data_IF_266538870721
#
_entry.id   IF_266538870721
#
_cell.length_a   1.000
_cell.length_b   1.000
_cell.length_c   1.000
_cell.angle_alpha   90.00
_cell.angle_beta   90.00
_cell.angle_gamma   90.00
#
_symmetry.space_group_name_H-M   'P 1'
#
loop_
_entity.id
_entity.type
_entity.pdbx_description
1 polymer ?
#
# COMPACT_ATOMS: atom_id res chain seq x y z
N UNK A 1 6.05 -1.97 9.71
CA UNK A 1 7.36 -1.15 10.30
C UNK A 1 7.51 -1.64 11.78
N UNK A 2 6.41 -1.42 12.53
CA UNK A 2 6.12 -1.62 13.67
C UNK A 2 6.84 -3.19 14.58
N UNK A 3 6.40 -3.63 13.82
CA UNK A 3 6.93 -5.40 13.89
C UNK A 3 8.46 -5.07 13.61
N UNK A 4 9.36 -4.64 12.76
CA UNK A 4 10.48 -4.52 12.23
C UNK A 4 11.46 -3.73 13.68
N UNK A 5 10.40 -2.36 14.31
CA UNK A 5 11.64 -2.07 15.30
C UNK A 5 11.29 -2.98 16.59
N UNK A 6 10.17 -3.96 16.85
CA UNK A 6 9.96 -4.75 18.12
C UNK A 6 11.01 -6.04 17.71
N UNK A 7 10.75 -6.23 16.81
CA UNK A 7 12.17 -7.51 16.29
C UNK A 7 13.41 -7.47 16.64
N UNK A 8 14.11 -6.06 15.98
CA UNK A 8 15.44 -5.44 16.14
C UNK A 8 15.71 -5.19 17.71
N UNK A 9 14.82 -5.00 18.25
CA UNK A 9 15.06 -4.35 19.69
C UNK A 9 14.68 -6.00 20.87
N UNK A 10 14.28 -6.54 20.60
CA UNK A 10 13.35 -7.87 21.23
C UNK A 10 14.54 -8.80 21.01
N UNK A 11 14.92 -9.50 20.01
CA UNK A 11 15.25 -10.62 19.26
C UNK A 11 17.05 -10.56 19.11
N UNK A 12 17.79 -11.18 20.24
CA UNK A 12 18.96 -11.76 20.43
C UNK A 12 19.60 -12.69 18.93
N UNK A 13 18.59 -12.24 17.55
CA UNK A 13 19.70 -12.60 15.91
C UNK A 13 19.65 -11.67 15.31
N UNK A 14 19.81 -12.23 13.87
CA UNK A 14 20.33 -11.04 12.95
C UNK A 14 18.72 -11.16 12.54
N UNK A 15 18.32 -9.91 12.11
CA UNK A 15 17.20 -9.74 11.49
C UNK A 15 17.22 -8.92 10.20
N UNK A 16 16.46 -9.74 9.02
CA UNK A 16 16.69 -8.62 7.87
C UNK A 16 15.40 -8.52 7.11
N UNK A 17 15.27 -6.85 7.28
CA UNK A 17 14.11 -6.28 6.49
C UNK A 17 14.02 -6.19 5.21
N UNK A 18 13.09 -7.13 4.76
CA UNK A 18 13.00 -6.96 2.96
C UNK A 18 11.40 -6.01 2.78
N UNK A 19 12.38 -4.70 2.04
CA UNK A 19 10.89 -4.20 1.43
C UNK A 19 11.29 -4.26 -0.34
N UNK A 20 9.88 -4.55 -0.74
CA UNK A 20 9.64 -4.79 -2.25
C UNK A 20 9.88 -3.30 -2.95
N UNK A 21 10.64 -3.15 -3.74
CA UNK A 21 10.60 -1.93 -4.58
C UNK A 21 9.51 -2.31 -5.83
N UNK A 22 8.70 -1.54 -5.64
CA UNK A 22 7.66 -1.31 -6.59
C UNK A 22 6.75 -0.14 -7.06
N UNK A 23 6.22 -0.29 -8.48
CA UNK A 23 5.51 1.10 -9.03
C UNK A 23 4.36 1.14 -8.35
N UNK A 24 3.88 -0.09 -7.66
CA UNK A 24 2.46 -0.01 -6.92
C UNK A 24 3.07 0.31 -5.47
N UNK A 25 4.07 0.68 -4.40
CA UNK A 25 4.60 1.08 -3.62
C UNK A 25 4.71 2.77 -3.85
N UNK A 26 4.02 3.31 -3.09
CA UNK A 26 3.92 4.85 -2.97
C UNK A 26 5.26 5.23 -2.64
N UNK A 27 5.77 6.01 -3.57
CA UNK A 27 7.52 6.59 -3.26
C UNK A 27 7.87 7.30 -1.29
N UNK A 28 6.80 7.91 -1.27
CA UNK A 28 6.64 8.24 -0.07
C UNK A 28 6.81 6.88 1.39
N UNK A 29 6.38 5.55 1.18
CA UNK A 29 6.30 4.93 1.99
C UNK A 29 7.82 4.50 1.87
N UNK A 30 8.80 3.85 0.90
CA UNK A 30 9.98 3.20 0.14
C UNK A 30 10.78 4.54 1.42
N UNK A 31 10.64 5.80 0.73
CA UNK A 31 11.43 7.10 1.91
C UNK A 31 11.67 6.58 3.37
N UNK A 32 10.06 6.30 3.95
CA UNK A 32 9.84 6.35 5.19
C UNK A 32 10.74 5.13 5.80
N UNK A 33 10.41 3.68 5.00
CA UNK A 33 11.33 2.36 5.58
C UNK A 33 12.84 3.38 5.19
N UNK A 34 13.53 3.31 4.38
CA UNK A 34 14.42 3.85 4.36
C UNK A 34 15.29 4.81 5.46
N UNK A 35 14.36 5.53 5.67
CA UNK A 35 14.68 6.46 7.54
C UNK A 35 14.22 6.24 8.25
N UNK A 36 13.70 4.97 8.63
CA UNK A 36 14.14 4.57 9.19
C UNK A 36 14.50 3.28 9.50
N UNK A 37 15.13 2.09 8.67
CA UNK A 37 16.44 1.41 8.60
C UNK A 37 17.41 1.93 8.87
N UNK A 38 17.61 3.67 8.43
CA UNK A 38 19.02 4.06 8.96
C UNK A 38 18.93 4.53 10.28
N UNK A 39 18.03 5.09 10.79
CA UNK A 39 17.43 5.47 11.93
C UNK A 39 18.01 4.20 13.34
N UNK A 40 17.40 3.18 12.64
CA UNK A 40 17.25 1.90 14.07
C UNK A 40 18.92 1.20 13.51
N UNK A 41 19.43 1.64 12.47
CA UNK A 41 20.37 0.57 11.90
C UNK A 41 19.57 -1.09 11.86
N UNK A 42 18.37 -1.30 11.07
CA UNK A 42 18.15 -1.94 10.50
C UNK A 42 19.02 -2.77 9.17
N UNK A 43 19.25 -4.06 9.23
CA UNK A 43 19.76 -4.57 8.01
C UNK A 43 18.56 -4.77 6.80
N UNK A 44 18.77 -3.84 6.03
CA UNK A 44 17.45 -3.53 4.93
C UNK A 44 17.95 -4.08 4.10
N UNK A 45 17.01 -5.09 3.32
CA UNK A 45 17.49 -5.66 1.71
C UNK A 45 16.54 -5.09 1.09
N UNK A 46 16.30 -3.76 -0.17
CA UNK A 46 15.24 -3.86 -0.94
C UNK A 46 15.45 -4.50 -2.31
N UNK A 47 14.39 -5.33 -2.30
CA UNK A 47 14.31 -6.56 -3.60
C UNK A 47 12.74 -5.91 -4.79
N UNK A 48 13.36 -6.49 -5.57
CA UNK A 48 12.24 -6.41 -7.01
C UNK A 48 11.67 -7.92 -6.50
N UNK A 49 9.75 -7.46 -6.51
CA UNK A 49 9.16 -8.69 -6.63
C UNK A 49 9.16 -9.23 -7.47
N UNK A 50 8.92 -8.70 -8.87
CA UNK A 50 8.93 -8.87 -9.65
C UNK A 50 6.93 -9.07 -10.44
N UNK A 51 6.17 -8.91 -9.78
CA UNK A 51 5.09 -8.44 -9.81
C UNK A 51 4.42 -8.06 -11.13
N UNK A 52 5.11 -6.80 -11.52
CA UNK A 52 4.75 -6.06 -13.03
C UNK A 52 4.91 -7.41 -14.10
N UNK A 53 5.66 -8.26 -13.88
CA UNK A 53 5.90 -8.97 -14.88
C UNK A 53 5.57 -10.09 -14.84
N UNK A 54 4.31 -10.26 -13.98
CA UNK A 54 2.93 -11.81 -13.41
C UNK A 54 1.81 -10.79 -14.56
N UNK A 55 1.50 -11.86 -15.52
CA UNK A 55 0.53 -11.71 -16.34
C UNK A 55 -1.12 -11.54 -15.50
N UNK A 56 -0.66 -12.43 -14.30
CA UNK A 56 -1.80 -12.53 -13.63
C UNK A 56 -2.45 -11.10 -12.60
N UNK A 57 -1.43 -10.92 -12.15
CA UNK A 57 -1.08 -9.71 -11.42
C UNK A 57 -1.55 -8.59 -12.08
N UNK A 58 -0.90 -8.06 -13.54
CA UNK A 58 -1.51 -6.94 -14.36
C UNK A 58 -2.85 -7.33 -14.63
N UNK A 59 -3.33 -8.43 -14.73
CA UNK A 59 -4.92 -8.98 -15.59
C UNK A 59 -6.08 -7.90 -14.64
N UNK A 60 -5.55 -7.53 -13.00
CA UNK A 60 -6.23 -6.91 -11.89
C UNK A 60 -7.31 -7.49 -11.36
N UNK A 61 -7.22 -8.85 -11.29
CA UNK A 61 -8.37 -9.52 -10.90
C UNK A 61 -8.82 -9.48 -9.47
N UNK A 62 -9.84 -9.81 -8.84
CA UNK A 62 -10.54 -9.29 -7.61
C UNK A 62 -8.87 -10.19 -5.94
N UNK A 63 -8.92 -11.03 -6.50
CA UNK A 63 -7.48 -11.80 -5.87
C UNK A 63 -6.22 -11.49 -6.21
N UNK A 64 -6.03 -10.15 -6.90
CA UNK A 64 -4.40 -9.61 -6.99
C UNK A 64 -3.56 -9.70 -6.30
N UNK A 65 -4.03 -9.24 -4.89
CA UNK A 65 -3.32 -9.66 -3.28
C UNK A 65 -2.34 -11.23 -3.46
N UNK A 66 -3.45 -11.95 -3.66
CA UNK A 66 -2.20 -13.54 -3.89
C UNK A 66 -1.25 -13.38 -4.90
N UNK A 67 -1.15 -12.90 -6.02
CA UNK A 67 -0.01 -13.05 -7.05
C UNK A 67 1.05 -12.27 -6.34
N UNK A 68 0.36 -10.73 -6.18
CA UNK A 68 1.12 -9.53 -5.76
C UNK A 68 2.27 -10.51 -4.18
N UNK A 69 1.34 -11.19 -2.98
CA UNK A 69 1.93 -11.66 -2.52
C UNK A 69 3.35 -13.13 -2.66
N UNK A 70 2.42 -14.14 -3.60
CA UNK A 70 3.10 -15.09 -4.17
C UNK A 70 4.24 -14.59 -4.62
N UNK A 71 4.57 -13.60 -5.37
CA UNK A 71 5.62 -13.00 -6.05
C UNK A 71 6.89 -12.82 -4.73
N UNK A 72 6.54 -11.72 -3.82
CA UNK A 72 6.94 -11.62 -2.89
C UNK A 72 7.54 -12.05 -1.49
N UNK A 73 6.71 -13.44 -1.56
CA UNK A 73 7.49 -14.51 -0.81
C UNK A 73 8.29 -15.41 -1.28
N UNK A 74 7.93 -16.11 -2.85
CA UNK A 74 8.91 -16.61 -4.08
C UNK A 74 10.41 -15.65 -3.96
N UNK A 75 10.00 -14.46 -3.79
CA UNK A 75 11.12 -13.46 -3.95
C UNK A 75 12.39 -13.25 -2.80
N UNK A 76 11.86 -13.46 -1.65
CA UNK A 76 11.81 -13.03 -0.34
C UNK A 76 12.73 -14.49 -0.28
N UNK A 77 11.96 -15.78 0.09
CA UNK A 77 12.62 -17.14 -0.10
C UNK A 77 14.10 -17.94 -1.12
N UNK A 78 14.24 -17.03 -2.19
CA UNK A 78 15.40 -16.93 -2.98
C UNK A 78 16.78 -16.59 -2.02
N UNK A 79 16.52 -15.63 -0.81
CA UNK A 79 17.79 -14.72 -0.15
C UNK A 79 17.43 -15.36 1.29
N UNK A 80 17.00 -16.05 1.86
CA UNK A 80 16.52 -16.87 2.96
C UNK A 80 15.78 -18.01 3.19
N UNK A 81 16.97 -18.79 3.86
CA UNK A 81 16.01 -20.01 4.49
C UNK A 81 15.08 -19.57 5.72
N UNK A 82 15.47 -18.43 6.24
CA UNK A 82 14.72 -18.27 8.10
C UNK A 82 13.29 -18.17 7.64
N UNK A 83 12.69 -18.27 9.13
CA UNK A 83 11.32 -18.06 8.48
C UNK A 83 10.72 -16.36 8.24
N UNK A 84 9.81 -15.89 7.44
CA UNK A 84 9.42 -14.72 7.21
C UNK A 84 8.09 -14.59 8.02
N UNK A 85 8.68 -13.53 8.40
CA UNK A 85 7.39 -12.76 9.21
C UNK A 85 6.66 -11.64 8.24
N UNK A 86 5.23 -11.53 9.07
CA UNK A 86 4.57 -10.41 8.30
C UNK A 86 4.00 -9.97 9.40
N UNK A 87 3.68 -8.43 9.56
CA UNK A 87 3.07 -7.64 9.83
C UNK A 87 1.19 -7.54 10.22
N UNK A 88 0.77 -8.84 9.44
CA UNK A 88 -0.22 -9.34 9.67
C UNK A 88 -1.13 -8.74 10.93
N UNK A 89 -1.89 -8.44 11.26
CA UNK A 89 -3.03 -8.29 12.48
C UNK A 89 -4.07 -9.00 12.56
N UNK A 90 -4.89 -8.94 14.09
CA UNK A 90 -6.37 -9.78 13.97
C UNK A 90 -7.07 -9.11 13.23
N UNK A 91 -7.31 -7.68 13.10
CA UNK A 91 -8.07 -6.86 12.20
C UNK A 91 -8.46 -6.91 10.75
N UNK A 92 -7.28 -7.60 10.11
CA UNK A 92 -6.97 -8.37 9.33
C UNK A 92 -7.81 -9.54 8.72
N UNK A 93 -8.07 -10.36 9.68
CA UNK A 93 -8.48 -11.56 9.48
C UNK A 93 -9.75 -11.43 9.55
N UNK A 94 -10.58 -10.91 9.53
CA UNK A 94 -11.83 -10.13 9.05
C UNK A 94 -12.36 -9.86 8.09
N UNK A 95 -11.10 -9.21 7.42
CA UNK A 95 -11.23 -8.81 6.03
C UNK A 95 -11.01 -9.74 4.68
N UNK A 96 -11.59 -9.69 3.63
CA UNK A 96 -11.29 -10.26 2.63
C UNK A 96 -9.65 -10.04 1.89
N UNK A 97 -8.86 -10.78 2.06
CA UNK A 97 -7.72 -10.65 1.74
C UNK A 97 -6.78 -11.90 1.48
N UNK A 98 -7.10 -12.14 -0.09
CA UNK A 98 -6.08 -12.93 -1.02
C UNK A 98 -4.67 -13.29 -0.46
N UNK A 99 -4.30 -12.49 -0.23
CA UNK A 99 -2.89 -12.44 -0.08
C UNK A 99 -2.70 -13.43 1.50
N UNK A 100 -3.38 -13.35 2.32
CA UNK A 100 -3.29 -14.52 3.06
C UNK A 100 -3.53 -15.84 3.32
N UNK A 101 -3.75 -16.50 2.02
CA UNK A 101 -3.45 -17.49 1.33
C UNK A 101 -2.49 -17.83 0.64
N UNK A 102 -1.57 -16.27 0.17
CA UNK A 102 -0.07 -16.96 -0.33
C UNK A 102 0.87 -16.69 0.72
N UNK A 103 0.33 -16.31 2.14
CA UNK A 103 1.15 -16.60 2.95
C UNK A 103 1.24 -17.74 3.40
N UNK A 104 0.27 -18.79 3.49
CA UNK A 104 -0.10 -20.11 4.10
C UNK A 104 0.97 -20.66 3.23
N UNK A 105 0.83 -20.33 2.11
CA UNK A 105 1.43 -21.25 1.03
C UNK A 105 3.22 -21.45 1.27
N UNK A 106 3.46 -20.25 1.67
CA UNK A 106 5.27 -20.05 1.56
C UNK A 106 5.85 -19.83 3.67
N UNK A 107 4.49 -20.53 4.65
CA UNK A 107 4.69 -20.61 6.11
C UNK A 107 4.79 -19.37 6.79
N UNK A 108 4.42 -18.26 5.76
CA UNK A 108 4.80 -17.02 6.64
C UNK A 108 4.38 -16.81 8.26
N UNK A 109 4.98 -16.43 8.82
CA UNK A 109 4.36 -16.51 10.44
C UNK A 109 3.59 -15.13 10.27
N UNK A 110 3.09 -14.75 11.10
CA UNK A 110 1.95 -13.48 11.81
C UNK A 110 2.46 -13.11 13.15
N UNK A 111 3.51 -13.19 13.33
CA UNK A 111 3.70 -12.47 15.42
C UNK A 111 2.35 -11.34 15.96
N UNK A 112 1.95 -10.71 15.15
CA UNK A 112 0.66 -10.03 15.74
C UNK A 112 -0.49 -10.80 15.54
N UNK A 113 -1.02 -11.53 15.30
CA UNK A 113 -1.94 -12.73 15.11
C UNK A 113 -1.76 -13.53 15.87
N UNK A 114 -0.28 -14.09 16.47
CA UNK A 114 -0.18 -15.20 17.26
C UNK A 114 0.18 -14.22 19.03
N UNK A 115 -0.14 -13.26 18.78
CA UNK A 115 0.10 -12.34 20.60
C UNK A 115 -1.59 -12.41 20.76
N UNK A 116 -2.13 -12.23 19.47
CA UNK A 116 -3.97 -11.71 19.45
C UNK A 116 -3.87 -10.05 19.67
N UNK A 117 -2.56 -9.58 18.69
CA UNK A 117 -2.54 -7.88 18.52
C UNK A 117 -3.59 -7.10 17.31
N UNK A 118 -4.24 -6.09 18.00
CA UNK A 118 -5.00 -5.73 17.12
C UNK A 118 -4.09 -4.49 16.79
N UNK A 119 -5.00 -3.74 15.38
CA UNK A 119 -4.92 -2.42 14.95
C UNK A 119 -4.51 -1.14 16.09
N UNK A 120 -5.19 -1.23 17.10
CA UNK A 120 -5.34 -0.02 18.29
C UNK A 120 -4.07 -0.53 18.95
N UNK A 121 -3.57 -1.90 19.49
CA UNK A 121 -2.81 -2.25 20.19
C UNK A 121 -1.17 -1.81 19.27
N UNK A 122 -1.43 -2.24 18.03
CA UNK A 122 -0.21 -1.63 17.19
C UNK A 122 0.36 -0.33 16.86
N UNK A 123 -0.82 0.83 17.41
CA UNK A 123 -0.79 1.81 17.76
C UNK A 123 -0.43 2.68 18.69
N UNK A 124 -0.47 1.97 19.76
CA UNK A 124 0.03 2.10 21.20
C UNK A 124 1.54 1.42 21.46
N UNK A 125 1.55 0.66 20.71
CA UNK A 125 2.93 -0.24 20.81
C UNK A 125 4.02 1.21 19.63
N UNK A 126 3.28 1.63 18.65
CA UNK A 126 4.02 2.39 18.33
C UNK A 126 4.21 3.47 19.18
N UNK A 127 3.57 4.29 19.45
CA UNK A 127 3.61 5.44 20.41
C UNK A 127 4.72 5.20 21.60
N UNK A 128 4.48 3.69 22.01
CA UNK A 128 5.69 3.80 23.46
C UNK A 128 6.93 3.26 23.05
N UNK A 129 7.07 3.13 21.90
CA UNK A 129 8.54 2.69 20.77
C UNK A 129 9.23 4.10 20.24
N UNK A 130 8.43 5.62 20.15
CA UNK A 130 8.18 7.15 19.87
C UNK A 130 8.54 6.94 18.12
N UNK A 131 7.38 6.11 17.52
CA UNK A 131 7.23 5.89 16.38
C UNK A 131 6.36 6.74 16.15
N UNK A 132 6.17 7.79 16.09
CA UNK A 132 5.19 9.26 15.65
C UNK A 132 5.01 9.27 14.52
N UNK A 133 5.52 9.47 13.58
CA UNK A 133 5.78 9.50 11.92
C UNK A 133 4.58 7.92 11.06
N UNK A 134 4.58 6.91 12.11
CA UNK A 134 3.33 6.13 11.72
C UNK A 134 2.19 5.59 12.84
N UNK A 135 2.67 5.72 13.82
CA UNK A 135 1.74 5.71 14.63
C UNK A 135 -0.09 6.09 14.40
N UNK A 136 -0.34 7.02 13.74
CA UNK A 136 -1.47 7.33 13.15
C UNK A 136 -1.61 7.51 12.25
N UNK A 137 -0.51 6.84 10.84
CA UNK A 137 -1.20 6.85 9.53
C UNK A 137 -1.89 5.98 8.98
N UNK A 138 -2.81 6.34 8.51
CA UNK A 138 -3.93 6.12 7.80
C UNK A 138 -3.66 4.86 7.12
N UNK A 139 -4.70 3.73 6.84
CA UNK A 139 -4.04 2.65 6.01
C UNK A 139 -3.75 2.87 4.63
N UNK A 140 -2.72 2.47 3.90
CA UNK A 140 -2.09 2.79 3.05
C UNK A 140 -1.86 1.47 2.29
N UNK A 141 -3.16 1.19 1.65
CA UNK A 141 -2.84 -0.08 0.45
C UNK A 141 -2.55 0.32 -0.51
N UNK A 142 -1.37 -0.59 -1.16
CA UNK A 142 -0.65 0.04 -2.59
C UNK A 142 -1.87 0.46 -3.54
N UNK A 143 -0.89 0.92 -4.81
CA UNK A 143 -1.71 2.29 -5.81
C UNK A 143 -2.40 1.23 -6.66
N UNK A 144 -2.26 0.22 -7.08
CA UNK A 144 -3.19 -0.65 -7.62
C UNK A 144 -4.58 -0.96 -7.30
N UNK A 145 -4.28 -0.86 -5.88
CA UNK A 145 -5.40 -0.83 -5.44
C UNK A 145 -6.91 0.26 -5.86
N UNK A 146 -6.43 1.45 -6.30
CA UNK A 146 -7.11 2.53 -6.84
C UNK A 146 -7.29 2.44 -8.76
N UNK A 147 -6.65 1.28 -9.13
CA UNK A 147 -7.18 0.84 -10.56
C UNK A 147 -8.41 -0.20 -10.51
N UNK A 148 -9.34 0.02 -10.80
CA UNK A 148 -11.11 -1.02 -11.09
C UNK A 148 -10.19 -2.18 -11.21
N UNK A 149 -10.87 -2.96 -10.66
CA UNK A 149 -10.99 -4.71 -10.52
C UNK A 149 -11.51 -5.40 -12.14
N UNK A 150 -10.87 -5.59 -13.14
CA UNK A 150 -9.96 -5.86 -14.33
C UNK A 150 -10.08 -4.86 -15.38
N UNK A 151 -9.42 -4.12 -14.86
CA UNK A 151 -8.54 -3.19 -15.80
C UNK A 151 -7.17 -3.36 -15.46
N UNK A 152 -6.28 -3.49 -16.36
CA UNK A 152 -5.00 -4.04 -16.61
C UNK A 152 -3.73 -3.14 -15.82
N UNK A 153 -3.19 -3.68 -14.53
CA UNK A 153 -2.24 -2.78 -14.04
C UNK A 153 -1.34 -2.38 -15.26
N UNK A 154 -0.62 -0.69 -15.11
CA UNK A 154 0.49 -0.62 -16.06
C UNK A 154 1.02 0.64 -15.21
N UNK A 155 2.33 0.76 -15.52
CA UNK A 155 3.62 1.88 -14.72
C UNK A 155 2.89 3.18 -15.15
N UNK A 156 2.16 3.45 -16.28
CA UNK A 156 1.67 4.78 -16.41
C UNK A 156 0.43 4.61 -15.64
N UNK A 157 -0.55 3.74 -15.48
CA UNK A 157 -1.65 4.22 -14.30
C UNK A 157 -0.97 4.28 -12.90
N UNK A 158 -0.19 3.49 -12.86
CA UNK A 158 0.55 3.87 -11.52
C UNK A 158 1.37 5.05 -10.89
N UNK A 159 2.44 5.41 -11.85
CA UNK A 159 2.51 6.72 -12.14
C UNK A 159 1.52 7.99 -11.71
N UNK A 160 0.62 7.76 -12.83
CA UNK A 160 -0.49 9.26 -13.11
C UNK A 160 -0.72 8.52 -10.95
N UNK A 161 -1.38 7.82 -10.70
CA UNK A 161 -2.02 7.65 -9.68
C UNK A 161 -0.88 8.26 -8.13
N UNK A 162 0.45 7.69 -7.94
CA UNK A 162 1.29 8.38 -7.06
C UNK A 162 1.06 10.02 -7.29
N UNK A 163 1.60 10.28 -8.80
CA UNK A 163 1.63 11.73 -8.68
C UNK A 163 0.58 12.84 -8.25
N UNK A 164 -0.48 12.13 -8.62
CA UNK A 164 -1.55 12.83 -8.35
C UNK A 164 -2.26 12.79 -7.06
N UNK A 165 -2.10 11.43 -6.04
CA UNK A 165 -2.16 11.66 -4.86
C UNK A 165 -1.12 12.43 -4.15
N UNK A 166 0.08 12.54 -4.66
CA UNK A 166 1.41 12.91 -3.99
C UNK A 166 1.51 14.64 -4.26
N UNK A 167 0.33 15.56 -5.32
CA UNK A 167 0.32 16.52 -5.84
C UNK A 167 -1.11 17.23 -4.60
N UNK A 168 -1.95 16.04 -4.34
CA UNK A 168 -2.95 16.43 -3.56
C UNK A 168 -2.45 16.88 -2.18
N UNK A 169 -1.88 15.85 -1.67
CA UNK A 169 -1.22 15.55 0.11
C UNK A 169 -0.11 16.69 0.07
N UNK A 170 0.12 17.49 -0.87
CA UNK A 170 0.96 18.58 -0.72
C UNK A 170 0.23 19.75 -0.32
N UNK A 171 -1.17 20.14 -1.09
CA UNK A 171 -1.87 20.64 -0.87
C UNK A 171 -2.40 21.35 0.48
N UNK A 172 -3.30 19.63 0.66
CA UNK A 172 -3.95 19.40 2.08
C UNK A 172 -3.49 19.10 2.98
N UNK A 173 -2.27 18.64 3.32
CA UNK A 173 -1.55 17.57 4.09
C UNK A 173 -2.21 16.13 4.11
N UNK A 174 -2.44 16.41 5.78
CA UNK A 174 -2.73 14.82 6.17
C UNK A 174 -4.37 14.81 5.72
N UNK A 175 -5.03 13.34 5.49
CA UNK A 175 -6.25 13.26 5.08
C UNK A 175 -6.17 12.00 4.05
N UNK A 176 -7.54 11.73 3.81
CA UNK A 176 -8.06 10.10 3.03
C UNK A 176 -7.77 10.59 1.26
N UNK A 177 -7.21 10.76 0.64
CA UNK A 177 -7.18 11.05 -0.99
C UNK A 177 -6.83 9.60 -1.67
N UNK A 178 -7.76 9.70 -2.61
CA UNK A 178 -7.55 8.42 -3.80
C UNK A 178 -8.08 8.63 -4.99
N UNK A 179 -6.63 8.90 -5.98
CA UNK A 179 -7.01 9.09 -7.29
C UNK A 179 -7.47 7.39 -8.13
N UNK A 180 -8.57 7.05 -8.40
CA UNK A 180 -9.44 6.12 -9.20
C UNK A 180 -8.95 6.41 -10.38
N UNK A 181 -8.63 5.00 -10.72
CA UNK A 181 -8.64 4.35 -12.54
C UNK A 181 -9.87 3.74 -12.54
N UNK A 182 -11.11 4.36 -13.60
CA UNK A 182 -11.92 3.64 -13.14
C UNK A 182 -12.17 2.99 -15.02
N UNK A 183 -13.33 2.72 -15.55
CA UNK A 183 -13.22 2.79 -16.92
C UNK A 183 -14.18 3.68 -16.96
N UNK A 184 -14.84 4.82 -16.31
CA UNK A 184 -15.43 5.80 -16.45
C UNK A 184 -14.64 6.55 -16.57
N UNK A 185 -13.52 6.47 -16.39
CA UNK A 185 -12.40 8.07 -16.21
C UNK A 185 -11.68 8.35 -15.15
N UNK A 186 -10.75 8.84 -14.98
CA UNK A 186 -10.34 9.51 -13.32
C UNK A 186 -11.07 10.11 -12.05
N UNK A 187 -11.25 9.13 -11.02
CA UNK A 187 -11.86 9.88 -10.04
C UNK A 187 -11.39 9.95 -8.88
N UNK A 188 -11.41 10.96 -8.32
CA UNK A 188 -10.50 11.95 -6.82
C UNK A 188 -11.52 11.60 -6.20
N UNK A 189 -11.10 10.68 -4.91
CA UNK A 189 -11.69 10.91 -4.05
C UNK A 189 -11.18 10.83 -2.81
N UNK A 190 -11.63 12.02 -2.16
CA UNK A 190 -11.52 12.24 -0.90
C UNK A 190 -12.46 12.45 0.26
N UNK A 191 -12.08 12.42 1.56
CA UNK A 191 -12.84 12.86 2.47
C UNK A 191 -13.59 13.79 2.90
N UNK A 192 -15.01 14.17 2.95
CA UNK A 192 -15.59 15.62 2.76
C UNK A 192 -15.27 16.83 3.08
N UNK A 193 -14.50 16.58 3.91
CA UNK A 193 -13.68 17.97 4.30
C UNK A 193 -12.71 18.69 3.53
N UNK A 194 -12.16 18.12 3.26
CA UNK A 194 -10.95 17.84 1.33
C UNK A 194 -11.52 18.39 0.14
N UNK A 195 -12.82 17.55 -0.08
CA UNK A 195 -13.44 17.39 -1.14
C UNK A 195 -13.88 19.00 -1.53
N UNK A 196 -14.40 19.77 0.05
CA UNK A 196 -15.17 20.97 -0.22
C UNK A 196 -14.20 22.22 -0.26
N UNK A 197 -12.48 21.83 -0.18
CA UNK A 197 -11.45 22.79 -0.38
C UNK A 197 -10.96 22.74 -1.68
N UNK A 198 -11.71 21.77 -2.64
CA UNK A 198 -11.01 21.82 -4.23
C UNK A 198 -12.00 22.89 -4.70
N UNK A 199 -10.68 23.89 -5.10
CA UNK A 199 -11.05 25.15 -5.90
C UNK A 199 -10.70 24.91 -7.50
N UNK A 200 -11.18 26.03 -8.34
CA UNK A 200 -10.76 25.79 -9.89
C UNK A 200 -9.44 25.58 -10.31
N UNK A 201 -8.24 26.04 -9.19
CA UNK A 201 -6.69 26.32 -9.62
C UNK A 201 -6.03 24.83 -9.46
N UNK A 202 -6.76 23.92 -7.93
CA UNK A 202 -6.41 23.09 -8.50
C UNK A 202 -6.93 21.90 -8.67
N UNK A 203 -8.34 21.70 -9.51
CA UNK A 203 -8.71 20.97 -10.47
C UNK A 203 -7.88 21.34 -11.93
N UNK A 204 -7.83 22.68 -11.99
CA UNK A 204 -6.58 22.51 -13.80
C UNK A 204 -5.43 22.04 -13.29
N UNK A 205 -4.54 22.14 -12.26
CA UNK A 205 -3.69 21.08 -11.83
C UNK A 205 -3.40 19.76 -12.17
N UNK A 206 -4.51 19.40 -11.44
CA UNK A 206 -4.97 17.56 -11.21
C UNK A 206 -5.25 17.35 -12.96
N UNK A 207 -5.94 18.15 -13.59
CA UNK A 207 -6.33 18.09 -14.86
C UNK A 207 -5.11 17.98 -16.00
N UNK A 208 -4.43 18.89 -15.78
CA UNK A 208 -3.32 18.94 -16.62
C UNK A 208 -1.89 18.03 -16.34
N UNK A 209 -2.20 17.36 -15.29
CA UNK A 209 -1.31 15.82 -14.58
C UNK A 209 -1.89 14.95 -15.23
N UNK A 210 -3.06 14.61 -15.20
CA UNK A 210 -4.18 13.74 -15.98
C UNK A 210 -3.51 13.86 -17.06
N UNK A 211 -3.69 14.51 -18.10
CA UNK A 211 -3.47 14.92 -19.31
C UNK A 211 -2.09 14.27 -20.03
N UNK A 212 -0.91 14.42 -18.75
CA UNK A 212 0.16 14.51 -19.63
C UNK A 212 0.03 12.98 -19.20
N UNK A 213 -0.61 11.90 -18.94
CA UNK A 213 -0.35 10.77 -18.75
C UNK A 213 -1.55 10.04 -19.90
N UNK A 214 -2.03 10.88 -20.90
CA UNK A 214 -2.43 10.34 -21.63
C UNK A 214 -3.70 10.40 -21.39
N UNK A 215 -4.98 10.58 -20.46
CA UNK A 215 -6.00 10.55 -19.91
C UNK A 215 -6.62 11.92 -20.59
N UNK A 216 -7.75 11.65 -21.53
CA UNK A 216 -8.01 12.99 -21.97
C UNK A 216 -9.77 13.31 -21.55
N UNK A 217 -10.04 12.77 -20.73
CA UNK A 217 -11.34 12.77 -20.28
C UNK A 217 -11.36 13.80 -19.20
N UNK A 218 -12.28 14.10 -18.35
CA UNK A 218 -12.35 15.06 -17.44
C UNK A 218 -12.37 14.20 -16.35
N UNK A 219 -11.59 15.22 -14.94
CA UNK A 219 -11.46 14.22 -13.36
C UNK A 219 -12.79 14.76 -12.81
N UNK A 220 -13.74 13.06 -12.14
CA UNK A 220 -14.58 13.87 -11.30
C UNK A 220 -13.73 13.33 -9.68
N UNK A 221 -14.85 14.16 -8.94
CA UNK A 221 -14.42 14.41 -7.55
C UNK A 221 -15.59 13.99 -6.89
N UNK A 222 -15.44 13.11 -5.65
CA UNK A 222 -16.30 12.77 -4.95
C UNK A 222 -15.85 11.97 -3.50
N UNK A 223 -17.08 12.03 -3.00
CA UNK A 223 -16.62 11.86 -1.27
C UNK A 223 -15.94 10.30 -1.24
N UNK A 224 -14.90 10.28 -0.24
CA UNK A 224 -14.21 9.06 -0.23
C UNK A 224 -15.08 7.45 -0.05
N UNK A 225 -15.04 6.53 -0.60
CA UNK A 225 -15.57 4.95 -0.12
C UNK A 225 -14.61 4.21 -0.19
N UNK A 226 -14.96 3.40 0.61
CA UNK A 226 -13.59 2.61 1.10
C UNK A 226 -13.87 0.83 0.22
N UNK A 227 -13.14 1.18 -0.63
CA UNK A 227 -12.93 -0.42 -2.16
C UNK A 227 -13.71 0.05 -3.10
N UNK A 228 -14.15 1.27 -3.26
CA UNK A 228 -14.88 1.72 -4.66
C UNK A 228 -14.09 1.50 -5.73
N UNK A 229 -13.06 0.95 -5.82
CA UNK A 229 -12.34 0.03 -6.95
C UNK A 229 -12.45 -1.34 -7.01
N UNK A 230 -12.87 -2.05 -5.92
CA UNK A 230 -13.08 -2.76 -6.23
C UNK A 230 -14.65 -3.78 -6.71
N UNK A 231 -14.49 -4.13 -7.88
CA UNK A 231 -15.72 -4.73 -8.18
C UNK A 231 -15.97 -6.57 -7.13
N UNK A 232 -16.35 -7.03 -6.68
CA UNK A 232 -16.81 -8.10 -6.02
C UNK A 232 -17.79 -8.29 -6.51
N UNK A 233 -18.24 -8.98 -7.87
CA UNK A 233 -19.82 -10.12 -8.08
C UNK A 233 -20.26 -10.36 -7.10
N UNK A 234 -21.72 -9.89 -7.05
CA UNK A 234 -22.04 -10.39 -5.49
C UNK A 234 -22.55 -12.02 -5.57
N UNK A 235 -22.09 -12.48 -5.20
CA UNK A 235 -22.06 -13.67 -4.97
C UNK A 235 -23.58 -14.29 -4.40
#
# INVERSE_FOLDING_TARGET
MTLAHIAKRTLNVSVTMFHALSPAVPREATERIERHAKNAGWQLELINANEMQDPNYLENPVNRCFFCKSNLYSRIAQFTSQPILSGTNLDDLSDFRPGLEAAKDFEVRHPFVEANIGKRDIRLIAEDLGLDDIKQLPAAPCLSSRIETGLHVTNEKLMLIDSVERLLKEEFGLGIIRCRVKRVGIVIELEETLLNKVDCNLRQKVDNLVRIYGHNKGVEYSSYKQGSAFLREKL
#
